data_IF_517433210604
#
_entry.id   IF_517433210604
#
_cell.length_a   1.000
_cell.length_b   1.000
_cell.length_c   1.000
_cell.angle_alpha   90.00
_cell.angle_beta   90.00
_cell.angle_gamma   90.00
#
_symmetry.space_group_name_H-M   'P 1'
#
loop_
_entity.id
_entity.type
_entity.pdbx_description
1 polymer ?
#
# COMPACT_ATOMS: atom_id res chain seq x y z
N UNK A 1 -26.92 -18.03 15.60
CA UNK A 1 -25.75 -17.07 15.01
C UNK A 1 -25.83 -16.37 13.59
N UNK A 2 -26.57 -16.06 12.81
CA UNK A 2 -25.92 -15.37 11.39
C UNK A 2 -24.81 -14.38 11.28
N UNK A 3 -23.47 -14.44 10.93
CA UNK A 3 -22.69 -14.17 11.12
C UNK A 3 -22.65 -12.81 10.03
N UNK A 4 -22.07 -11.74 10.92
CA UNK A 4 -22.36 -10.49 10.04
C UNK A 4 -21.44 -10.67 9.43
N UNK A 5 -21.79 -10.33 7.69
CA UNK A 5 -21.31 -10.74 6.56
C UNK A 5 -19.73 -9.53 6.65
N UNK A 6 -19.59 -8.38 7.49
CA UNK A 6 -19.14 -7.26 7.36
C UNK A 6 -17.90 -7.87 8.38
N UNK A 7 -18.35 -8.68 9.71
CA UNK A 7 -17.55 -9.03 10.57
C UNK A 7 -16.75 -9.96 9.55
N UNK A 8 -16.82 -10.61 8.92
CA UNK A 8 -15.72 -11.96 8.39
C UNK A 8 -15.05 -11.43 7.09
N UNK A 9 -15.79 -10.34 6.34
CA UNK A 9 -14.68 -9.23 5.50
C UNK A 9 -13.50 -8.54 6.12
N UNK A 10 -14.07 -7.87 7.10
CA UNK A 10 -13.12 -7.36 7.99
C UNK A 10 -12.06 -8.56 8.73
N UNK A 11 -12.28 -9.22 9.02
CA UNK A 11 -11.55 -10.59 9.38
C UNK A 11 -10.59 -11.11 8.47
N UNK A 12 -11.10 -11.47 7.26
CA UNK A 12 -10.09 -11.64 6.33
C UNK A 12 -9.45 -10.48 5.68
N UNK A 13 -9.46 -9.64 5.65
CA UNK A 13 -9.06 -8.15 5.08
C UNK A 13 -7.73 -8.07 6.43
N UNK A 14 -8.06 -8.12 7.71
CA UNK A 14 -7.28 -8.23 8.46
C UNK A 14 -5.96 -8.85 8.37
N UNK A 15 -6.39 -10.11 8.28
CA UNK A 15 -5.34 -11.53 7.89
C UNK A 15 -4.67 -11.16 7.12
N UNK A 16 -5.16 -10.52 5.82
CA UNK A 16 -4.50 -10.39 4.93
C UNK A 16 -3.25 -9.20 4.81
N UNK A 17 -3.43 -8.32 4.97
CA UNK A 17 -2.76 -6.85 5.69
C UNK A 17 -1.49 -7.74 6.49
N UNK A 18 -1.96 -8.11 7.35
CA UNK A 18 -1.52 -8.51 8.54
C UNK A 18 0.27 -9.56 7.93
N UNK A 19 -0.57 -10.14 6.77
CA UNK A 19 0.73 -11.08 6.09
C UNK A 19 1.36 -10.30 5.06
N UNK A 20 0.97 -9.39 4.31
CA UNK A 20 1.50 -8.10 3.46
C UNK A 20 2.35 -7.70 4.37
N UNK A 21 2.10 -7.13 5.63
CA UNK A 21 2.54 -5.85 6.19
C UNK A 21 4.08 -6.68 6.79
N UNK A 22 4.00 -8.12 7.49
CA UNK A 22 5.21 -8.51 7.82
C UNK A 22 6.00 -9.18 6.72
N UNK A 23 5.87 -9.33 5.30
CA UNK A 23 6.89 -9.34 4.04
C UNK A 23 7.73 -8.02 4.10
N UNK A 24 6.93 -7.28 3.93
CA UNK A 24 7.77 -5.80 3.90
C UNK A 24 8.87 -5.26 5.01
N UNK A 25 9.35 -4.91 5.61
CA UNK A 25 10.34 -4.82 6.21
C UNK A 25 11.77 -6.04 5.88
N UNK A 26 10.98 -7.16 5.87
CA UNK A 26 12.05 -8.55 5.59
C UNK A 26 12.35 -8.76 4.43
N UNK A 27 11.25 -9.02 3.21
CA UNK A 27 12.24 -9.05 1.87
C UNK A 27 13.05 -8.75 1.31
N UNK A 28 12.95 -7.21 1.70
CA UNK A 28 15.02 -6.62 1.35
C UNK A 28 16.33 -7.48 1.68
N UNK A 29 15.71 -7.51 3.35
CA UNK A 29 17.21 -8.04 3.68
C UNK A 29 17.47 -9.76 3.34
N UNK A 30 15.89 -10.22 3.26
CA UNK A 30 15.43 -11.87 3.00
C UNK A 30 16.29 -12.11 0.97
N UNK A 31 16.35 -11.13 0.47
CA UNK A 31 16.56 -11.27 -1.21
C UNK A 31 17.96 -10.44 -1.23
N UNK A 32 18.40 -10.01 -0.22
CA UNK A 32 20.01 -10.13 0.24
C UNK A 32 20.73 -11.02 0.79
N UNK A 33 19.93 -11.78 1.19
CA UNK A 33 20.91 -13.23 2.29
C UNK A 33 20.68 -14.15 0.84
N UNK A 34 20.14 -13.97 -0.05
CA UNK A 34 20.36 -14.90 -1.27
C UNK A 34 21.67 -14.17 -2.83
N UNK A 35 21.83 -13.21 -2.27
CA UNK A 35 23.03 -12.49 -3.15
C UNK A 35 21.92 -11.29 -3.68
N UNK A 36 20.86 -10.76 -3.61
CA UNK A 36 20.47 -9.47 -4.27
C UNK A 36 21.05 -8.69 -3.63
N UNK A 37 21.04 -7.62 -5.02
CA UNK A 37 21.66 -6.20 -5.08
C UNK A 37 20.45 -5.52 -4.53
N UNK A 38 20.94 -4.12 -4.04
CA UNK A 38 19.74 -3.42 -3.53
C UNK A 38 18.73 -3.13 -4.91
N UNK A 39 19.21 -2.70 -6.15
CA UNK A 39 18.40 -3.00 -7.76
C UNK A 39 17.92 -3.75 -8.01
N UNK A 40 18.08 -5.42 -7.55
CA UNK A 40 17.28 -6.37 -7.62
C UNK A 40 16.37 -6.64 -6.84
N UNK A 41 16.78 -6.42 -5.48
CA UNK A 41 15.30 -5.60 -4.24
C UNK A 41 14.40 -4.86 -4.92
N UNK A 42 14.67 -3.66 -5.42
CA UNK A 42 13.71 -2.65 -6.30
C UNK A 42 12.91 -3.28 -7.20
N UNK A 43 13.74 -4.23 -8.63
CA UNK A 43 12.73 -5.04 -9.08
C UNK A 43 12.09 -6.17 -8.73
N UNK A 44 12.42 -6.65 -7.66
CA UNK A 44 11.08 -7.63 -6.79
C UNK A 44 9.92 -7.08 -6.53
N UNK A 45 10.18 -5.73 -5.84
CA UNK A 45 8.76 -5.29 -5.27
C UNK A 45 8.30 -4.50 -6.63
N UNK A 46 8.84 -4.31 -7.45
CA UNK A 46 8.26 -3.56 -8.97
C UNK A 46 7.68 -4.03 -9.60
N UNK A 47 8.37 -5.90 -9.34
CA UNK A 47 7.63 -7.26 -10.48
C UNK A 47 6.19 -7.33 -9.24
N UNK A 48 6.20 -7.36 -8.08
CA UNK A 48 4.92 -7.63 -7.54
C UNK A 48 3.92 -6.64 -8.19
N UNK A 49 4.28 -5.22 -8.58
CA UNK A 49 3.39 -4.37 -8.64
C UNK A 49 3.23 -4.42 -9.71
N UNK A 50 4.15 -4.38 -10.73
CA UNK A 50 3.71 -5.05 -11.94
C UNK A 50 2.32 -5.93 -12.55
N UNK A 51 2.70 -7.16 -11.70
CA UNK A 51 1.68 -8.27 -12.03
C UNK A 51 0.26 -7.93 -11.31
N UNK A 52 0.41 -7.48 -10.26
CA UNK A 52 -0.92 -7.11 -9.62
C UNK A 52 -1.58 -6.10 -10.27
N UNK A 53 -0.69 -4.97 -11.28
CA UNK A 53 -1.64 -3.92 -12.07
C UNK A 53 -2.27 -4.75 -12.95
N UNK A 54 -1.51 -5.85 -13.88
CA UNK A 54 -1.87 -6.42 -15.09
C UNK A 54 -3.19 -6.90 -14.32
N UNK A 55 -3.02 -8.14 -13.95
CA UNK A 55 -3.82 -9.02 -12.91
C UNK A 55 -5.67 -8.67 -12.05
N UNK A 56 -5.13 -7.20 -11.55
CA UNK A 56 -6.30 -6.63 -11.17
C UNK A 56 -7.93 -6.23 -11.88
N UNK A 57 -7.60 -6.04 -12.83
CA UNK A 57 -8.64 -5.40 -13.53
C UNK A 57 -9.55 -7.07 -14.48
N UNK A 58 -8.59 -7.77 -14.93
CA UNK A 58 -9.30 -9.20 -14.96
C UNK A 58 -10.28 -10.15 -13.95
N UNK A 59 -9.49 -9.92 -12.26
CA UNK A 59 -9.63 -10.35 -10.81
C UNK A 59 -10.85 -9.63 -10.94
N UNK A 60 -11.14 -8.52 -11.53
CA UNK A 60 -12.56 -7.44 -10.61
C UNK A 60 -13.49 -8.48 -12.00
N UNK A 61 -12.97 -8.25 -12.87
CA UNK A 61 -13.95 -8.34 -13.73
C UNK A 61 -14.61 -10.15 -13.65
N UNK A 62 -13.60 -11.42 -13.60
CA UNK A 62 -14.37 -12.01 -13.24
C UNK A 62 -14.92 -12.28 -11.97
N UNK A 63 -14.55 -11.72 -11.18
CA UNK A 63 -15.38 -12.02 -9.57
C UNK A 63 -16.79 -10.79 -9.90
N UNK A 64 -16.99 -10.31 -10.51
CA UNK A 64 -18.68 -9.77 -11.28
C UNK A 64 -19.18 -10.95 -11.91
N UNK A 65 -18.29 -11.94 -12.49
CA UNK A 65 -19.29 -12.60 -13.42
C UNK A 65 -19.20 -14.55 -12.50
N UNK A 66 -18.71 -14.39 -11.75
CA UNK A 66 -18.70 -16.00 -10.98
C UNK A 66 -18.74 -15.61 -9.64
N UNK A 67 -18.86 -14.54 -9.54
CA UNK A 67 -19.12 -14.40 -7.73
C UNK A 67 -17.54 -13.73 -7.03
N UNK A 68 -18.08 -13.02 -6.20
CA UNK A 68 -16.66 -12.48 -5.15
C UNK A 68 -15.89 -14.05 -4.52
N UNK A 69 -16.86 -14.69 -3.98
CA UNK A 69 -16.02 -15.68 -3.29
C UNK A 69 -15.29 -16.69 -4.02
N UNK A 70 -15.46 -16.92 -4.94
CA UNK A 70 -15.06 -18.32 -5.82
C UNK A 70 -13.39 -17.39 -5.87
N UNK A 71 -13.36 -15.96 -6.40
CA UNK A 71 -12.28 -15.11 -7.25
C UNK A 71 -11.36 -15.01 -5.70
N UNK A 72 -12.17 -14.76 -4.75
CA UNK A 72 -11.10 -14.10 -3.89
C UNK A 72 -10.19 -15.65 -3.19
N UNK A 73 -10.81 -16.61 -3.04
CA UNK A 73 -10.34 -17.86 -2.59
C UNK A 73 -9.40 -18.13 -3.37
N UNK A 74 -9.01 -18.37 -4.69
CA UNK A 74 -8.26 -18.66 -5.94
C UNK A 74 -7.14 -17.48 -5.41
N UNK A 75 -7.60 -16.27 -5.19
CA UNK A 75 -6.19 -15.18 -4.90
C UNK A 75 -5.66 -15.43 -3.86
N UNK A 76 -6.50 -15.69 -2.84
CA UNK A 76 -5.71 -15.96 -1.47
C UNK A 76 -4.91 -17.59 -1.67
N UNK A 77 -5.51 -18.24 -2.16
CA UNK A 77 -4.34 -19.72 -2.19
C UNK A 77 -3.38 -19.38 -3.27
N UNK A 78 -3.37 -18.11 -3.79
CA UNK A 78 -2.67 -17.89 -4.97
C UNK A 78 -1.49 -17.08 -3.93
N UNK A 79 -1.56 -16.25 -3.21
CA UNK A 79 -0.79 -15.61 -2.00
C UNK A 79 -0.55 -16.43 -0.66
N UNK A 80 -0.91 -17.50 -0.56
CA UNK A 80 -0.37 -18.50 0.32
C UNK A 80 0.96 -19.59 -0.54
N UNK A 81 0.29 -19.48 -1.47
CA UNK A 81 1.47 -20.70 -2.84
C UNK A 81 2.78 -20.05 -2.61
N UNK A 82 2.45 -18.68 -2.89
CA UNK A 82 4.20 -17.28 -3.10
C UNK A 82 4.25 -17.24 -1.90
N UNK A 83 4.24 -17.26 -0.48
CA UNK A 83 4.59 -17.32 0.80
C UNK A 83 5.40 -18.44 1.00
N UNK A 84 4.21 -19.56 0.80
CA UNK A 84 5.35 -20.97 0.37
C UNK A 84 6.73 -21.07 0.09
N UNK A 85 6.30 -21.06 -1.21
CA UNK A 85 7.54 -20.75 -2.52
C UNK A 85 8.20 -19.84 -2.22
N UNK A 86 7.94 -18.43 -1.28
CA UNK A 86 8.89 -17.43 -0.84
C UNK A 86 9.47 -18.11 0.53
N UNK A 87 9.39 -19.26 1.48
CA UNK A 87 9.85 -19.44 2.11
C UNK A 87 11.02 -20.74 2.12
N UNK A 88 10.28 -21.45 1.26
CA UNK A 88 11.32 -22.60 0.74
C UNK A 88 12.12 -21.74 -0.65
N UNK A 89 12.72 -20.70 -0.49
CA UNK A 89 13.48 -20.12 -2.12
C UNK A 89 15.31 -20.30 -1.21
N UNK A 90 15.45 -21.05 -2.46
CA UNK A 90 17.40 -21.37 -1.71
C UNK A 90 18.14 -20.28 -3.14
N UNK A 91 17.19 -19.99 -3.95
CA UNK A 91 17.62 -18.63 -5.15
C UNK A 91 17.35 -17.67 -5.19
N UNK A 92 17.39 -16.49 -6.42
CA UNK A 92 16.46 -15.39 -6.64
C UNK A 92 15.41 -15.35 -7.21
N UNK A 93 15.90 -16.25 -8.24
CA UNK A 93 14.81 -16.68 -9.11
C UNK A 93 13.59 -16.96 -8.55
N UNK A 94 13.28 -18.15 -7.72
CA UNK A 94 12.46 -18.50 -6.89
C UNK A 94 11.87 -17.57 -5.89
N UNK A 95 12.32 -16.35 -5.35
CA UNK A 95 11.97 -15.15 -4.77
C UNK A 95 10.95 -14.12 -6.27
N UNK A 96 11.75 -14.27 -7.76
CA UNK A 96 10.95 -13.68 -8.36
C UNK A 96 9.70 -14.19 -8.55
N UNK A 97 9.93 -15.82 -8.59
CA UNK A 97 8.93 -16.47 -9.14
C UNK A 97 7.47 -16.45 -7.68
N UNK A 98 7.88 -16.36 -6.93
CA UNK A 98 6.93 -16.21 -5.61
C UNK A 98 6.29 -14.96 -5.92
N UNK A 99 7.12 -13.64 -6.18
CA UNK A 99 6.48 -12.52 -6.18
C UNK A 99 5.88 -12.27 -7.52
N UNK A 100 6.07 -12.82 -8.83
CA UNK A 100 4.74 -12.53 -9.78
C UNK A 100 3.71 -13.42 -9.35
N UNK A 101 3.81 -14.48 -8.73
CA UNK A 101 2.89 -15.65 -9.07
C UNK A 101 1.99 -15.09 -7.30
N UNK A 102 2.38 -14.25 -6.34
CA UNK A 102 1.60 -13.81 -5.54
C UNK A 102 1.26 -11.99 -6.25
N UNK A 103 1.31 -11.73 -7.17
CA UNK A 103 1.00 -10.64 -7.58
C UNK A 103 -0.10 -10.49 -8.76
N UNK A 104 0.09 -11.83 -9.73
CA UNK A 104 -0.98 -12.42 -10.38
C UNK A 104 -2.07 -13.12 -9.86
N UNK A 105 -2.02 -13.14 -9.09
CA UNK A 105 -3.90 -13.39 -7.85
C UNK A 105 -4.00 -12.08 -6.84
N UNK A 106 -3.19 -11.57 -7.07
CA UNK A 106 -3.15 -10.09 -5.80
C UNK A 106 -4.77 -9.35 -6.02
N UNK A 107 -5.61 -9.98 -6.13
CA UNK A 107 -7.13 -9.52 -6.23
C UNK A 107 -7.89 -9.74 -4.81
N UNK A 108 -6.87 -9.34 -3.66
CA UNK A 108 -8.03 -9.85 -2.56
C UNK A 108 -8.44 -8.75 -2.01
N UNK A 109 -7.65 -7.57 -2.26
CA UNK A 109 -8.26 -6.15 -1.62
C UNK A 109 -9.59 -5.62 -2.73
N UNK A 110 -9.06 -6.11 -3.41
CA UNK A 110 -10.10 -5.31 -4.88
C UNK A 110 -11.73 -5.69 -5.10
N UNK A 111 -11.18 -6.93 -4.71
CA UNK A 111 -12.34 -7.98 -4.45
C UNK A 111 -13.09 -7.58 -3.25
N UNK A 112 -12.31 -7.56 -2.11
CA UNK A 112 -13.33 -7.79 -0.54
C UNK A 112 -13.70 -5.81 -0.73
N UNK A 113 -13.51 -5.02 -1.39
CA UNK A 113 -13.83 -3.98 -1.27
C UNK A 113 -14.93 -4.15 -2.33
N UNK A 114 -15.36 -4.81 -3.51
CA UNK A 114 -16.46 -5.36 -4.35
C UNK A 114 -17.04 -5.84 -3.45
N UNK A 115 -16.90 -6.65 -2.68
CA UNK A 115 -17.45 -7.64 -2.24
C UNK A 115 -18.74 -6.58 -0.45
N UNK A 116 -18.17 -5.78 -0.06
CA UNK A 116 -18.38 -4.75 0.89
C UNK A 116 -19.40 -3.74 0.28
N UNK A 117 -18.82 -3.22 -1.24
CA UNK A 117 -20.11 -2.42 -1.72
C UNK A 117 -21.28 -3.37 -2.13
N UNK A 118 -21.46 -4.95 -2.19
CA UNK A 118 -22.28 -5.11 -2.98
C UNK A 118 -23.44 -5.58 -1.93
N UNK A 119 -22.63 -5.66 -0.15
CA UNK A 119 -23.44 -6.11 0.43
C UNK A 119 -24.17 -5.26 1.76
N UNK A 120 -23.82 -3.59 1.29
CA UNK A 120 -23.95 -2.80 2.38
C UNK A 120 -24.85 -1.35 1.35
N UNK A 121 -25.45 -0.63 2.35
CA UNK A 121 -26.27 0.33 1.83
C UNK A 121 -25.67 1.67 1.42
N UNK A 122 -26.24 2.35 0.43
CA UNK A 122 -25.55 3.97 0.60
C UNK A 122 -24.99 4.48 1.39
N UNK A 123 -25.60 4.70 2.47
CA UNK A 123 -25.64 5.55 3.63
C UNK A 123 -24.80 4.84 4.69
N UNK A 124 -23.98 3.53 5.02
CA UNK A 124 -23.60 2.40 5.39
C UNK A 124 -21.82 2.08 5.18
N UNK A 125 -22.10 2.65 3.38
CA UNK A 125 -21.14 2.56 2.92
C UNK A 125 -19.61 3.08 3.43
N UNK A 126 -19.35 4.00 3.25
CA UNK A 126 -18.72 5.10 4.44
C UNK A 126 -17.84 4.42 5.48
N UNK A 127 -18.84 3.60 6.07
CA UNK A 127 -18.72 3.54 7.91
C UNK A 127 -17.73 2.07 7.24
N UNK A 128 -18.40 1.13 6.59
CA UNK A 128 -17.42 0.04 6.15
C UNK A 128 -16.65 -0.30 5.50
N UNK A 129 -16.22 0.45 4.54
CA UNK A 129 -14.82 1.15 4.36
C UNK A 129 -13.66 1.32 4.87
N UNK A 130 -14.25 2.09 6.04
CA UNK A 130 -13.56 2.91 7.22
C UNK A 130 -13.06 1.48 8.17
N UNK A 131 -13.79 0.09 7.67
CA UNK A 131 -13.12 -0.94 8.29
C UNK A 131 -11.87 -1.58 7.80
N UNK A 132 -11.53 -1.30 6.26
CA UNK A 132 -10.20 -1.68 5.84
C UNK A 132 -9.38 -0.95 6.34
N UNK A 133 -9.50 0.64 6.73
CA UNK A 133 -8.78 1.60 6.94
C UNK A 133 -7.94 0.96 8.52
N UNK A 134 -9.08 -0.04 9.56
CA UNK A 134 -8.77 -0.07 10.64
C UNK A 134 -7.99 -1.49 9.99
N UNK A 135 -8.29 -2.26 9.43
CA UNK A 135 -7.51 -3.45 9.23
C UNK A 135 -6.05 -2.92 9.15
N UNK A 136 -5.81 -2.10 7.85
CA UNK A 136 -4.70 -1.53 7.78
C UNK A 136 -3.53 -0.92 8.96
N UNK A 137 -4.81 -0.23 9.35
CA UNK A 137 -4.01 0.24 10.63
C UNK A 137 -3.11 -0.65 11.40
N UNK A 138 -4.35 -1.71 12.18
CA UNK A 138 -3.54 -2.57 12.70
C UNK A 138 -2.71 -3.54 12.29
N UNK A 139 -2.84 -3.81 10.96
CA UNK A 139 -1.74 -4.51 10.44
C UNK A 139 -0.31 -3.76 9.94
N UNK A 140 -0.14 -2.39 10.16
CA UNK A 140 0.96 -1.85 9.93
C UNK A 140 1.33 -1.46 11.22
N UNK A 141 1.19 -1.09 12.28
CA UNK A 141 1.26 -1.69 13.75
C UNK A 141 2.05 -3.15 14.43
N UNK A 142 0.91 -4.04 13.96
CA UNK A 142 1.24 -5.61 14.27
C UNK A 142 2.36 -6.34 13.25
N UNK A 143 2.37 -6.27 12.19
CA UNK A 143 3.00 -7.10 11.10
C UNK A 143 4.38 -6.61 11.03
N UNK A 144 4.88 -5.55 11.02
CA UNK A 144 6.34 -4.77 11.33
C UNK A 144 7.37 -5.16 12.53
N UNK A 145 6.42 -5.16 13.28
CA UNK A 145 6.46 -5.45 14.78
C UNK A 145 6.78 -7.50 15.18
N UNK A 146 6.12 -7.63 14.15
CA UNK A 146 6.27 -9.24 14.82
C UNK A 146 7.04 -9.97 13.56
N UNK A 147 7.24 -9.06 12.45
CA UNK A 147 8.60 -9.33 11.56
C UNK A 147 9.48 -9.36 11.83
N UNK A 148 9.63 -8.53 12.44
CA UNK A 148 11.38 -7.74 13.39
C UNK A 148 11.54 -8.97 14.45
N UNK A 149 10.71 -9.57 15.34
CA UNK A 149 10.46 -9.95 16.46
C UNK A 149 11.32 -11.51 15.92
N UNK A 150 10.23 -12.10 14.55
CA UNK A 150 10.46 -13.26 14.11
C UNK A 150 11.78 -13.83 13.38
N UNK A 151 12.39 -12.73 13.00
CA UNK A 151 13.39 -12.51 12.28
C UNK A 151 14.57 -12.35 13.02
N UNK A 152 14.49 -12.16 13.77
CA UNK A 152 15.52 -12.88 14.92
C UNK A 152 16.14 -13.88 15.48
N UNK A 153 14.94 -15.16 15.08
CA UNK A 153 15.12 -16.71 15.07
C UNK A 153 15.58 -16.87 13.58
N UNK A 154 14.82 -17.02 12.85
CA UNK A 154 15.31 -17.09 11.39
C UNK A 154 14.12 -16.12 10.29
N UNK A 155 14.59 -15.60 9.02
CA UNK A 155 14.41 -15.09 8.45
C UNK A 155 12.97 -15.50 7.05
N UNK A 156 13.11 -16.50 7.54
CA UNK A 156 11.96 -17.89 6.82
C UNK A 156 10.69 -18.06 8.35
N UNK A 157 11.06 -17.68 9.17
CA UNK A 157 9.70 -17.42 10.24
C UNK A 157 9.08 -16.40 10.38
N UNK A 158 8.93 -15.06 9.72
CA UNK A 158 8.09 -14.28 9.26
C UNK A 158 7.61 -14.53 8.02
N UNK A 159 8.01 -15.26 6.75
CA UNK A 159 7.52 -15.78 5.90
C UNK A 159 5.86 -17.10 5.89
N UNK A 160 6.93 -17.87 7.20
CA UNK A 160 5.92 -19.20 7.12
C UNK A 160 4.46 -18.35 8.01
N UNK A 161 4.97 -17.31 8.75
CA UNK A 161 3.59 -16.76 9.46
C UNK A 161 2.74 -15.85 8.85
N UNK A 162 3.48 -14.87 7.50
CA UNK A 162 2.44 -14.53 6.59
C UNK A 162 1.88 -16.11 5.93
N UNK A 163 2.57 -17.10 5.53
CA UNK A 163 1.79 -18.41 4.77
C UNK A 163 0.66 -18.82 5.72
N UNK A 164 0.58 -19.22 7.25
CA UNK A 164 -0.01 -19.37 8.35
C UNK A 164 -1.38 -18.40 7.78
N UNK A 165 -1.12 -17.14 8.15
CA UNK A 165 -2.31 -15.74 8.17
C UNK A 165 -3.17 -15.82 6.70
N UNK A 166 -1.97 -16.13 5.70
CA UNK A 166 -2.94 -16.36 4.63
C UNK A 166 -4.05 -17.36 4.23
N UNK A 167 -3.07 -18.27 4.56
CA UNK A 167 -4.09 -20.14 5.10
C UNK A 167 -5.22 -19.75 6.11
N UNK A 168 -5.33 -18.67 6.95
CA UNK A 168 -6.18 -18.46 7.57
C UNK A 168 -7.18 -17.82 6.96
N UNK A 169 -6.91 -16.93 6.32
CA UNK A 169 -7.51 -15.91 5.28
C UNK A 169 -8.76 -16.83 4.30
N UNK A 170 -7.99 -17.71 3.87
CA UNK A 170 -8.79 -18.76 3.08
C UNK A 170 -9.81 -19.35 3.71
N UNK A 171 -9.31 -19.97 4.58
CA UNK A 171 -10.10 -21.09 5.93
C UNK A 171 -11.24 -19.83 5.86
N UNK A 172 -11.13 -18.64 6.63
CA UNK A 172 -12.02 -17.30 7.04
C UNK A 172 -13.00 -17.41 6.06
N UNK A 173 -12.61 -16.91 4.59
CA UNK A 173 -13.31 -16.72 3.45
C UNK A 173 -14.34 -18.18 2.91
N UNK A 174 -13.61 -19.32 3.09
CA UNK A 174 -14.41 -20.95 3.06
C UNK A 174 -15.05 -21.03 3.85
N UNK A 175 -15.05 -20.54 5.25
CA UNK A 175 -16.23 -20.90 6.24
C UNK A 175 -17.47 -20.03 6.26
N UNK A 176 -16.42 -18.57 6.32
CA UNK A 176 -17.27 -17.28 7.14
C UNK A 176 -17.39 -16.28 5.94
N UNK A 177 -17.53 -16.15 5.34
CA UNK A 177 -18.32 -15.53 3.76
C UNK A 177 -18.92 -16.03 3.15
N UNK A 178 -20.26 -15.68 3.17
CA UNK A 178 -21.81 -16.05 2.33
C UNK A 178 -21.12 -15.86 1.03
N UNK A 179 -21.79 -16.12 0.02
CA UNK A 179 -21.65 -16.13 -1.58
C UNK A 179 -22.93 -15.29 -1.72
N UNK A 180 -22.07 -14.10 -2.53
CA UNK A 180 -23.11 -13.11 -3.09
C UNK A 180 -23.28 -13.76 -4.28
N UNK A 181 -24.80 -13.92 -4.88
CA UNK A 181 -24.78 -14.08 -6.11
C UNK A 181 -24.66 -12.83 -7.30
N UNK A 182 -23.70 -13.54 -8.09
CA UNK A 182 -23.39 -12.64 -9.41
C UNK A 182 -24.42 -11.43 -9.84
N UNK A 183 -23.79 -10.52 -9.88
CA UNK A 183 -24.59 -9.24 -10.45
C UNK A 183 -24.27 -9.52 -12.00
N UNK A 184 -25.98 -9.46 -12.88
CA UNK A 184 -25.39 -9.57 -14.37
C UNK A 184 -24.80 -8.24 -15.08
N UNK A 185 -23.90 -8.34 -15.01
CA UNK A 185 -23.09 -7.05 -15.67
C UNK A 185 -24.03 -6.51 -17.47
N UNK A 186 -24.43 -5.11 -16.78
CA UNK A 186 -25.70 -4.96 -18.17
C UNK A 186 -24.21 -4.64 -19.29
N UNK A 187 -24.89 -5.60 -20.43
CA UNK A 187 -24.17 -5.70 -21.51
C UNK A 187 -23.94 -4.53 -22.21
N UNK A 188 -24.47 -3.19 -22.16
CA UNK A 188 -24.43 -2.02 -22.18
C UNK A 188 -23.06 -1.36 -22.37
N UNK A 189 -21.61 -1.67 -22.64
CA UNK A 189 -20.74 -0.81 -22.75
C UNK A 189 -20.64 -0.29 -23.99
N UNK A 190 -21.55 -0.57 -25.06
CA UNK A 190 -21.72 0.15 -26.26
C UNK A 190 -21.95 1.75 -26.47
N UNK A 191 -20.46 2.20 -26.59
CA UNK A 191 -20.83 3.78 -26.80
C UNK A 191 -19.99 4.53 -25.23
N UNK A 192 -19.18 3.59 -24.35
CA UNK A 192 -18.18 4.45 -23.59
C UNK A 192 -16.88 4.97 -24.57
N UNK A 193 -16.99 6.00 -24.33
CA UNK A 193 -15.04 6.05 -24.80
C UNK A 193 -13.80 5.69 -23.83
N UNK A 194 -12.94 5.14 -25.06
CA UNK A 194 -12.27 4.24 -24.21
C UNK A 194 -11.55 5.08 -23.01
N UNK A 195 -11.35 4.14 -22.22
CA UNK A 195 -10.98 4.03 -20.69
C UNK A 195 -9.86 4.79 -20.90
N UNK A 196 -8.89 4.88 -21.57
CA UNK A 196 -7.68 5.53 -22.26
C UNK A 196 -7.89 7.41 -22.71
N UNK A 197 -8.97 7.18 -23.24
CA UNK A 197 -9.29 8.73 -23.60
C UNK A 197 -9.94 9.41 -22.51
N UNK A 198 -10.77 9.21 -21.80
CA UNK A 198 -11.28 9.47 -20.22
C UNK A 198 -10.61 9.86 -19.12
N UNK A 199 -8.70 8.53 -19.19
CA UNK A 199 -7.90 9.74 -18.38
C UNK A 199 -7.38 10.41 -18.96
N UNK A 200 -6.52 10.39 -20.37
CA UNK A 200 -5.97 11.68 -20.62
C UNK A 200 -7.42 13.15 -20.49
N UNK A 201 -8.38 12.78 -20.61
CA UNK A 201 -9.35 14.22 -20.52
C UNK A 201 -9.23 14.51 -19.19
N UNK A 202 -9.34 13.65 -18.01
CA UNK A 202 -9.24 14.04 -16.49
C UNK A 202 -7.99 14.52 -16.24
N UNK A 203 -6.47 14.05 -17.25
CA UNK A 203 -5.50 15.06 -16.61
C UNK A 203 -5.49 16.25 -17.40
N UNK A 204 -6.43 16.35 -18.40
CA UNK A 204 -6.42 18.03 -18.99
C UNK A 204 -7.58 18.65 -18.24
N UNK A 205 -8.41 18.48 -17.80
CA UNK A 205 -9.42 18.93 -16.61
C UNK A 205 -8.38 19.96 -15.74
N UNK A 206 -8.96 21.52 -16.11
CA UNK A 206 -7.69 22.49 -15.02
C UNK A 206 -7.80 22.53 -13.82
N UNK A 207 -9.29 21.61 -13.23
CA UNK A 207 -9.35 21.46 -11.61
C UNK A 207 -8.49 20.15 -11.11
N UNK A 208 -9.00 18.88 -12.06
CA UNK A 208 -8.71 17.62 -11.70
C UNK A 208 -7.66 17.25 -11.71
N UNK A 209 -7.12 17.45 -12.86
CA UNK A 209 -5.59 17.23 -13.91
C UNK A 209 -4.01 17.67 -12.52
N UNK A 210 -3.98 18.77 -11.58
CA UNK A 210 -3.30 18.78 -10.94
C UNK A 210 -3.55 18.28 -9.37
N UNK A 211 -4.81 17.97 -9.15
CA UNK A 211 -4.69 17.11 -8.08
C UNK A 211 -4.51 15.07 -8.55
N UNK A 212 -4.69 14.86 -9.36
CA UNK A 212 -4.45 13.38 -9.91
C UNK A 212 -2.52 13.49 -10.21
N UNK A 213 -1.63 14.84 -10.12
CA UNK A 213 -0.80 14.52 -10.35
C UNK A 213 -0.23 14.58 -8.93
N UNK A 214 -0.82 15.67 -7.96
CA UNK A 214 -0.28 15.70 -6.36
C UNK A 214 -0.87 13.83 -6.12
N UNK A 215 -1.55 13.24 -6.38
CA UNK A 215 -1.71 12.25 -5.49
C UNK A 215 -0.62 11.19 -6.13
N UNK A 216 -0.64 11.31 -7.54
CA UNK A 216 1.02 10.90 -8.03
C UNK A 216 2.10 10.85 -7.12
N UNK A 217 2.39 12.51 -7.13
CA UNK A 217 3.28 12.91 -6.28
C UNK A 217 3.65 12.57 -4.37
N UNK A 218 2.36 12.38 -3.78
CA UNK A 218 1.88 11.61 -2.70
C UNK A 218 2.26 10.05 -2.86
N UNK A 219 1.93 9.22 -3.52
CA UNK A 219 2.12 7.94 -3.61
C UNK A 219 3.52 7.36 -4.27
N UNK A 220 4.28 8.45 -4.95
CA UNK A 220 5.36 8.16 -5.34
C UNK A 220 6.77 8.53 -4.38
N UNK A 221 5.97 9.49 -3.51
CA UNK A 221 6.98 9.48 -2.58
C UNK A 221 7.01 8.38 -1.24
N UNK A 222 5.64 7.88 -0.72
CA UNK A 222 5.19 7.23 -0.14
C UNK A 222 5.74 5.53 -0.46
N UNK A 223 5.87 5.03 -2.12
CA UNK A 223 6.48 4.35 -2.42
C UNK A 223 7.92 4.39 -1.94
N UNK A 224 8.69 5.25 -2.34
CA UNK A 224 10.01 5.68 -2.32
C UNK A 224 10.09 5.04 -0.82
N UNK A 225 9.35 5.79 0.12
CA UNK A 225 9.60 5.61 1.42
C UNK A 225 9.82 3.95 1.80
N UNK A 226 8.90 3.18 1.85
CA UNK A 226 8.13 1.71 1.87
C UNK A 226 9.47 1.08 1.13
N UNK A 227 9.37 1.09 0.07
CA UNK A 227 10.89 0.08 -0.93
C UNK A 227 11.70 0.31 -0.42
N UNK A 228 12.24 1.53 0.05
CA UNK A 228 13.72 1.74 -0.03
C UNK A 228 14.06 2.22 1.61
N UNK A 229 13.41 2.10 2.29
CA UNK A 229 13.75 2.37 3.71
C UNK A 229 14.46 1.15 4.85
N UNK A 230 14.16 -0.04 4.72
CA UNK A 230 14.63 -0.85 4.85
C UNK A 230 16.19 -1.29 4.58
N UNK A 231 16.71 -1.18 3.64
CA UNK A 231 18.08 -1.10 2.61
C UNK A 231 18.62 0.04 2.82
N UNK A 232 18.09 1.36 2.65
CA UNK A 232 18.60 2.65 3.66
C UNK A 232 19.38 2.75 4.88
N UNK A 233 18.33 2.27 5.95
CA UNK A 233 18.47 1.85 7.48
C UNK A 233 19.68 0.97 7.74
N UNK A 234 19.73 0.01 6.87
CA UNK A 234 20.55 -0.97 7.36
C UNK A 234 22.23 -0.30 6.75
N UNK A 235 21.99 0.62 5.64
CA UNK A 235 23.25 1.37 5.48
C UNK A 235 23.58 2.68 6.09
N UNK A 236 22.89 3.21 6.88
CA UNK A 236 22.87 4.65 7.17
C UNK A 236 22.80 4.59 8.77
N UNK A 237 22.71 3.61 9.58
CA UNK A 237 21.97 3.64 10.79
C UNK A 237 22.67 2.40 11.69
N UNK A 238 23.73 2.51 13.24
CA UNK A 238 23.80 0.86 13.45
C UNK A 238 23.38 1.04 15.38
N UNK A 239 23.57 0.03 15.50
CA UNK A 239 22.79 0.01 16.62
C UNK A 239 23.37 -1.26 17.67
N UNK A 240 23.61 -0.65 18.83
CA UNK A 240 24.88 -1.26 19.40
C UNK A 240 25.94 -1.99 18.41
N UNK A 241 26.66 -1.04 17.82
CA UNK A 241 27.63 -1.60 16.89
C UNK A 241 27.59 -2.17 15.59
N UNK A 242 26.35 -2.99 15.36
CA UNK A 242 25.76 -3.62 14.63
C UNK A 242 24.79 -3.04 13.36
N UNK A 243 24.66 -3.28 11.65
CA UNK A 243 24.26 -2.43 11.07
C UNK A 243 22.67 -2.60 11.30
N UNK A 244 21.17 -1.71 11.24
CA UNK A 244 20.30 -2.17 11.14
C UNK A 244 19.96 -3.20 10.83
N UNK A 245 19.19 -4.29 11.10
CA UNK A 245 18.62 -5.30 11.08
C UNK A 245 17.03 -5.30 11.01
N UNK A 246 16.58 -6.86 9.97
CA UNK A 246 14.96 -6.53 10.02
C UNK A 246 14.10 -6.50 11.47
N UNK A 247 14.90 -6.59 12.84
CA UNK A 247 14.40 -6.22 14.23
C UNK A 247 14.32 -4.74 14.08
N UNK A 248 15.36 -4.03 14.00
CA UNK A 248 15.38 -2.49 14.06
C UNK A 248 14.20 -1.73 13.08
N UNK A 249 14.29 -2.19 12.00
CA UNK A 249 13.73 -1.89 11.10
C UNK A 249 12.21 -2.31 11.31
N UNK A 250 11.89 -3.31 11.51
CA UNK A 250 10.67 -4.05 12.16
C UNK A 250 9.66 -3.07 13.31
N UNK A 251 11.04 -2.30 14.07
CA UNK A 251 10.66 -1.45 15.17
C UNK A 251 9.73 0.01 14.90
N UNK A 252 10.39 0.62 14.03
CA UNK A 252 10.56 1.68 13.16
C UNK A 252 9.63 2.13 12.50
N UNK A 253 8.99 0.90 12.05
CA UNK A 253 7.69 0.83 11.17
C UNK A 253 6.69 0.78 11.98
N UNK A 254 6.52 -0.67 13.25
CA UNK A 254 5.82 -0.57 14.00
C UNK A 254 5.58 0.88 14.96
N UNK A 255 6.54 1.58 15.01
CA UNK A 255 6.70 3.16 15.86
C UNK A 255 5.92 3.63 14.52
N UNK A 256 5.88 3.83 13.56
CA UNK A 256 5.21 4.26 12.11
C UNK A 256 3.98 3.84 12.51
N UNK A 257 3.45 2.97 12.42
CA UNK A 257 1.99 2.46 12.57
C UNK A 257 1.29 2.52 13.47
N UNK A 258 2.28 2.80 14.92
CA UNK A 258 1.25 3.44 15.70
C UNK A 258 0.96 4.85 16.30
N UNK A 259 1.61 5.91 15.36
CA UNK A 259 1.56 7.01 14.65
C UNK A 259 0.34 7.02 14.21
N UNK A 260 0.75 6.46 13.09
CA UNK A 260 -0.89 6.21 11.88
C UNK A 260 -2.16 6.07 12.52
N UNK A 261 -2.34 4.65 13.55
CA UNK A 261 -3.34 4.59 14.37
C UNK A 261 -3.88 5.71 14.94
N UNK A 262 -2.86 6.05 15.62
CA UNK A 262 -3.64 7.35 16.58
C UNK A 262 -4.41 8.34 15.80
N UNK A 263 -3.37 9.04 14.86
CA UNK A 263 -3.98 9.76 13.84
C UNK A 263 -5.22 9.32 12.87
N UNK A 264 -5.70 8.17 12.72
CA UNK A 264 -6.80 7.87 11.89
C UNK A 264 -7.46 7.23 13.12
N UNK A 265 -7.22 7.07 14.15
CA UNK A 265 -8.36 6.85 15.09
C UNK A 265 -9.40 7.57 16.05
N UNK A 266 -9.10 9.25 15.37
CA UNK A 266 -9.91 10.10 15.40
C UNK A 266 -9.52 11.63 15.25
N UNK A 267 -8.05 11.66 15.31
CA UNK A 267 -7.48 13.01 14.62
C UNK A 267 -7.70 13.57 13.43
N UNK A 268 -7.61 13.24 12.43
CA UNK A 268 -7.99 13.17 11.10
C UNK A 268 -9.50 13.71 10.96
N UNK A 269 -10.49 13.15 11.40
CA UNK A 269 -11.83 13.80 11.24
C UNK A 269 -12.05 14.75 11.89
N UNK A 270 -11.41 15.34 13.27
CA UNK A 270 -11.39 16.54 13.66
C UNK A 270 -10.60 17.38 13.08
N UNK A 271 -9.38 17.64 12.47
CA UNK A 271 -8.53 17.63 11.97
C UNK A 271 -9.38 18.66 10.95
N UNK A 272 -9.92 17.89 9.55
CA UNK A 272 -10.75 18.27 8.49
C UNK A 272 -12.03 18.88 8.94
N UNK A 273 -12.80 18.95 9.63
CA UNK A 273 -13.55 19.69 10.48
C UNK A 273 -13.04 21.41 10.81
N UNK A 274 -11.39 20.95 11.12
CA UNK A 274 -11.14 22.63 11.95
C UNK A 274 -10.24 23.42 10.87
N UNK A 275 -9.48 22.42 9.59
CA UNK A 275 -8.87 22.89 8.68
C UNK A 275 -9.45 23.22 7.51
N UNK A 276 -10.58 22.21 7.05
CA UNK A 276 -10.86 21.88 5.58
C UNK A 276 -9.41 20.94 4.83
N UNK A 277 -9.81 20.21 4.11
CA UNK A 277 -9.21 19.08 3.27
C UNK A 277 -7.41 19.92 2.59
N UNK A 278 -8.11 21.23 1.73
CA UNK A 278 -7.28 21.87 1.44
C UNK A 278 -5.84 22.40 1.83
N UNK A 279 -6.14 22.84 3.41
CA UNK A 279 -5.39 23.28 4.11
C UNK A 279 -4.53 21.95 4.66
N UNK A 280 -4.79 20.70 5.29
CA UNK A 280 -4.22 19.50 5.38
C UNK A 280 -3.58 18.96 3.99
N UNK A 281 -3.66 19.12 3.05
CA UNK A 281 -2.98 18.33 1.65
C UNK A 281 -1.91 19.62 1.46
N UNK A 282 -1.92 20.76 2.26
CA UNK A 282 -0.50 21.72 2.05
C UNK A 282 0.56 21.14 3.49
N UNK A 283 -0.41 20.88 4.71
CA UNK A 283 0.14 20.72 5.64
C UNK A 283 0.98 19.13 5.38
N UNK A 284 0.35 18.28 5.13
CA UNK A 284 0.72 16.90 4.85
C UNK A 284 2.03 16.80 3.84
N UNK A 285 1.85 17.78 2.54
CA UNK A 285 3.13 17.49 1.83
C UNK A 285 4.37 18.21 2.49
N UNK A 286 4.07 19.26 3.00
CA UNK A 286 5.39 19.99 4.05
C UNK A 286 5.58 19.20 4.88
N UNK A 287 4.59 18.36 6.23
CA UNK A 287 5.28 17.31 7.05
C UNK A 287 6.09 16.19 6.58
N UNK A 288 5.39 15.42 5.37
CA UNK A 288 6.79 14.50 4.33
C UNK A 288 7.95 15.28 3.87
N UNK A 289 7.42 16.51 3.49
CA UNK A 289 9.23 17.10 2.68
C UNK A 289 9.96 17.09 4.10
N UNK A 290 9.75 17.84 4.94
CA UNK A 290 10.37 17.84 5.99
C UNK A 290 11.25 16.34 6.60
N UNK A 291 10.13 15.74 6.84
CA UNK A 291 10.18 14.16 7.00
C UNK A 291 12.06 13.58 6.28
N UNK A 292 11.67 13.70 4.93
CA UNK A 292 12.50 13.47 4.14
C UNK A 292 14.11 14.38 4.24
N UNK A 293 13.75 15.52 4.17
CA UNK A 293 15.02 16.31 4.54
C UNK A 293 15.40 15.86 5.63
N UNK A 294 15.10 15.83 6.93
CA UNK A 294 15.77 15.49 7.91
C UNK A 294 16.24 13.77 8.13
N UNK A 295 15.52 12.76 7.06
CA UNK A 295 16.08 11.77 6.99
C UNK A 295 17.28 11.39 6.30
N UNK A 296 17.49 12.41 5.25
CA UNK A 296 19.01 12.75 4.14
C UNK A 296 19.73 13.22 4.81
N UNK A 297 19.93 13.88 6.11
CA UNK A 297 21.18 14.74 6.73
C UNK A 297 20.64 13.88 7.95
N UNK A 298 20.15 12.49 8.40
CA UNK A 298 20.20 11.82 9.66
C UNK A 298 21.62 10.69 9.98
N UNK A 299 21.79 11.00 10.53
CA UNK A 299 22.66 9.53 11.17
C UNK A 299 22.55 9.14 12.41
N UNK A 300 22.02 9.79 13.28
CA UNK A 300 21.47 9.25 15.00
C UNK A 300 19.87 8.69 14.97
N UNK A 301 19.75 7.99 15.64
CA UNK A 301 18.17 7.02 16.19
C UNK A 301 17.76 8.04 16.14
N UNK A 302 17.34 9.37 16.63
CA UNK A 302 16.52 10.03 17.64
C UNK A 302 15.97 11.06 16.45
N UNK A 303 17.26 11.74 15.48
CA UNK A 303 16.84 11.94 13.94
C UNK A 303 15.73 11.17 12.77
N UNK A 304 16.34 9.99 12.79
CA UNK A 304 15.52 9.19 12.36
C UNK A 304 14.04 9.01 13.31
N UNK A 305 13.38 8.79 14.33
CA UNK A 305 12.03 8.72 14.96
C UNK A 305 11.47 10.08 14.78
N UNK A 306 11.62 11.18 14.72
CA UNK A 306 11.58 12.32 14.62
C UNK A 306 11.15 12.69 12.90
N UNK A 307 11.73 12.09 11.78
CA UNK A 307 11.83 12.30 10.62
C UNK A 307 10.47 11.16 10.60
N UNK A 308 10.71 9.74 11.07
CA UNK A 308 9.27 9.04 10.68
C UNK A 308 8.06 9.41 11.64
N UNK A 309 7.70 10.46 12.44
CA UNK A 309 6.67 10.99 12.91
C UNK A 309 6.65 12.12 11.85
N UNK A 310 6.96 12.79 11.09
CA UNK A 310 6.72 13.79 10.14
C UNK A 310 5.90 13.04 8.94
N UNK A 311 6.51 12.29 8.20
CA UNK A 311 6.85 11.26 7.14
C UNK A 311 5.09 10.65 7.89
N UNK A 312 5.01 10.31 8.89
CA UNK A 312 3.77 9.18 8.88
C UNK A 312 2.89 10.12 9.16
N UNK A 313 2.70 11.04 9.94
CA UNK A 313 1.56 12.06 9.92
C UNK A 313 1.23 13.09 8.44
N UNK A 314 2.30 13.55 7.65
CA UNK A 314 1.75 13.49 6.97
C UNK A 314 1.18 12.94 5.74
N UNK A 315 1.42 11.20 5.73
CA UNK A 315 0.77 10.28 4.70
C UNK A 315 -0.53 9.67 5.60
N UNK A 316 -0.63 9.87 6.50
CA UNK A 316 -1.79 9.62 7.19
C UNK A 316 -2.84 10.94 6.66
N UNK A 317 -2.26 12.04 6.44
CA UNK A 317 -3.35 13.01 6.19
C UNK A 317 -3.58 13.18 4.77
N UNK A 318 -2.32 12.81 3.78
CA UNK A 318 -2.53 13.17 2.66
C UNK A 318 -3.59 12.17 1.50
N UNK A 319 -3.78 11.31 2.17
CA UNK A 319 -4.12 10.32 1.23
C UNK A 319 -6.04 10.27 1.83
N UNK A 320 -5.96 10.49 2.84
CA UNK A 320 -7.95 10.26 2.96
C UNK A 320 -8.37 12.30 2.49
N UNK A 321 -7.11 13.27 2.55
CA UNK A 321 -7.61 14.24 1.89
C UNK A 321 -7.62 14.47 0.56
N UNK A 322 -6.59 14.33 -0.03
CA UNK A 322 -6.53 13.65 -1.60
C UNK A 322 -7.63 13.14 -2.07
N UNK A 323 -8.19 11.85 -1.86
CA UNK A 323 -9.22 10.92 -2.16
C UNK A 323 -10.35 11.85 -2.41
N UNK A 324 -10.51 11.92 -0.76
CA UNK A 324 -12.07 12.89 -0.78
C UNK A 324 -12.10 14.11 -2.00
N UNK A 325 -10.87 14.71 -1.96
CA UNK A 325 -10.81 16.53 -2.78
C UNK A 325 -10.96 15.69 -4.26
N UNK A 326 -10.36 14.98 -4.62
CA UNK A 326 -10.11 14.27 -5.99
C UNK A 326 -12.32 13.79 -6.31
N UNK A 327 -12.48 12.78 -5.33
CA UNK A 327 -14.06 12.33 -5.70
C UNK A 327 -14.66 13.33 -5.23
N UNK A 328 -14.79 14.26 -4.59
CA UNK A 328 -15.81 15.12 -4.85
C UNK A 328 -15.81 16.10 -5.57
N UNK A 329 -14.73 16.30 -6.57
CA UNK A 329 -14.74 17.72 -7.72
C UNK A 329 -15.26 16.04 -9.03
N UNK A 330 -14.78 15.14 -8.39
CA UNK A 330 -15.63 14.11 -9.86
C UNK A 330 -17.17 14.03 -10.10
N UNK A 331 -17.89 14.23 -11.26
CA UNK A 331 -18.92 14.31 -11.38
C UNK A 331 -19.83 12.53 -11.08
N UNK A 332 -20.49 12.66 -10.55
CA UNK A 332 -20.98 11.10 -9.93
C UNK A 332 -20.77 9.92 -10.41
N UNK A 333 -21.16 10.32 -11.90
CA UNK A 333 -21.48 9.19 -12.83
C UNK A 333 -19.57 9.06 -13.06
N UNK A 334 -18.46 9.52 -12.86
CA UNK A 334 -17.34 9.93 -13.07
C UNK A 334 -16.65 9.07 -11.98
N UNK A 335 -16.83 9.04 -10.76
CA UNK A 335 -16.30 8.62 -9.87
C UNK A 335 -15.48 7.10 -9.72
N UNK A 336 -16.10 6.49 -10.64
CA UNK A 336 -15.51 5.51 -10.14
C UNK A 336 -14.54 5.23 -11.48
N UNK A 337 -14.50 6.04 -12.37
CA UNK A 337 -13.31 5.74 -13.34
C UNK A 337 -12.21 6.31 -12.71
N UNK A 338 -13.05 7.74 -12.04
CA UNK A 338 -11.58 8.60 -11.32
C UNK A 338 -11.19 7.60 -10.11
N UNK A 339 -11.69 6.96 -9.18
CA UNK A 339 -10.97 6.21 -8.43
C UNK A 339 -9.88 4.95 -8.56
N UNK A 340 -10.25 4.55 -10.10
CA UNK A 340 -10.00 3.94 -11.05
C UNK A 340 -8.38 4.17 -11.55
N UNK A 341 -8.49 5.59 -11.97
CA UNK A 341 -7.34 6.52 -12.43
C UNK A 341 -6.65 6.01 -11.18
N UNK A 342 -6.74 7.20 -10.09
CA UNK A 342 -6.16 7.06 -8.51
C UNK A 342 -5.06 5.77 -8.33
N UNK A 343 -5.80 4.76 -9.12
CA UNK A 343 -5.44 3.29 -8.23
C UNK A 343 -4.29 2.96 -9.55
N UNK A 344 -4.57 2.97 -10.62
CA UNK A 344 -3.53 3.04 -11.29
C UNK A 344 -2.56 3.68 -11.12
N UNK A 345 -2.49 5.09 -10.90
CA UNK A 345 -1.54 6.10 -10.61
C UNK A 345 -0.63 5.53 -9.62
N UNK A 346 -1.00 4.89 -8.09
CA UNK A 346 -0.58 4.50 -7.38
C UNK A 346 0.15 3.31 -7.88
N UNK A 347 -0.20 2.19 -9.18
CA UNK A 347 0.48 1.09 -9.00
C UNK A 347 1.49 1.34 -9.77
N UNK A 348 1.61 2.54 -10.98
CA UNK A 348 3.05 3.17 -11.45
C UNK A 348 4.20 3.24 -10.38
N UNK A 349 3.31 4.12 -9.50
CA UNK A 349 4.28 4.88 -8.35
C UNK A 349 5.36 3.71 -8.00
N UNK A 350 4.30 2.75 -7.18
CA UNK A 350 4.75 1.45 -6.63
C UNK A 350 5.36 0.39 -7.76
N UNK A 351 5.30 0.37 -9.06
CA UNK A 351 6.93 0.33 -9.81
C UNK A 351 7.90 0.73 -10.00
N UNK A 352 7.38 2.67 -10.62
CA UNK A 352 8.95 3.12 -10.98
C UNK A 352 9.56 3.27 -9.36
N UNK A 353 9.14 3.55 -8.55
CA UNK A 353 9.55 3.87 -7.25
C UNK A 353 10.78 3.35 -6.70
N UNK A 354 10.46 1.88 -6.42
CA UNK A 354 11.43 0.72 -5.96
C UNK A 354 12.81 0.64 -7.11
N UNK A 355 12.45 0.29 -8.15
CA UNK A 355 13.47 0.50 -8.92
C UNK A 355 14.62 1.88 -8.74
N UNK A 356 14.36 3.20 -9.11
CA UNK A 356 14.53 4.22 -8.62
C UNK A 356 15.20 4.37 -7.22
N UNK A 357 14.61 3.71 -5.94
CA UNK A 357 15.11 3.77 -4.49
C UNK A 357 16.16 2.73 -4.84
N UNK A 358 16.45 1.15 -5.66
CA UNK A 358 17.18 0.42 -5.41
C UNK A 358 18.63 1.01 -5.81
N UNK A 359 18.78 1.31 -7.15
CA UNK A 359 19.46 2.03 -8.07
C UNK A 359 20.36 2.95 -7.42
N UNK A 360 20.00 3.96 -6.60
CA UNK A 360 20.28 5.10 -5.62
C UNK A 360 21.02 4.37 -4.46
N UNK A 361 20.29 3.86 -3.91
CA UNK A 361 20.74 2.61 -2.55
C UNK A 361 22.54 1.81 -3.10
N UNK A 362 21.85 1.07 -3.46
CA UNK A 362 23.40 0.74 -4.72
C UNK A 362 24.14 0.97 -5.15
N UNK A 363 23.93 2.93 -5.33
CA UNK A 363 25.53 3.65 -5.39
C UNK A 363 25.73 4.43 -4.31
N UNK A 364 25.25 3.98 -3.37
CA UNK A 364 25.62 4.48 -1.98
C UNK A 364 24.93 5.65 -2.08
N UNK A 365 23.83 6.77 -3.04
CA UNK A 365 23.75 7.49 -2.84
C UNK A 365 21.87 7.51 -1.87
N UNK A 366 22.53 7.67 -0.60
CA UNK A 366 21.63 7.41 0.30
C UNK A 366 20.78 8.44 0.91
N UNK A 367 21.45 9.47 0.45
CA UNK A 367 20.87 11.19 0.73
C UNK A 367 20.00 11.74 -0.77
N UNK A 368 20.30 11.27 -1.62
CA UNK A 368 19.89 11.55 -2.70
C UNK A 368 18.40 10.40 -2.66
N UNK A 369 18.64 9.34 -2.12
CA UNK A 369 17.01 8.47 -2.25
C UNK A 369 16.27 9.28 -1.20
N UNK A 370 16.37 9.90 -0.19
CA UNK A 370 15.86 10.62 0.83
C UNK A 370 15.37 12.04 0.12
N UNK A 371 16.13 12.91 -0.69
CA UNK A 371 15.96 14.11 -1.66
C UNK A 371 15.17 13.61 -2.52
N UNK A 372 14.93 12.44 -2.77
CA UNK A 372 13.90 12.54 -4.43
C UNK A 372 12.06 12.38 -3.40
N UNK A 373 12.17 11.77 -2.15
CA UNK A 373 11.19 11.54 -1.65
C UNK A 373 10.77 13.23 -1.41
N UNK A 374 11.38 13.30 -0.96
CA UNK A 374 11.61 15.49 -0.39
C UNK A 374 11.28 16.40 -1.79
N UNK A 375 11.50 16.05 -3.25
CA UNK A 375 11.49 16.57 -4.50
C UNK A 375 9.77 16.12 -4.76
N UNK A 376 9.73 15.15 -4.47
CA UNK A 376 8.29 14.75 -5.18
C UNK A 376 7.21 15.41 -4.40
N UNK A 377 7.50 15.36 -2.85
CA UNK A 377 6.41 16.44 -1.83
C UNK A 377 6.60 17.70 -2.56
N UNK A 378 7.74 18.46 -2.37
CA UNK A 378 7.69 19.67 -2.67
C UNK A 378 6.71 20.00 -4.54
N UNK A 379 6.92 18.80 -5.24
CA UNK A 379 6.18 19.15 -6.46
C UNK A 379 4.57 19.00 -6.04
N UNK A 380 4.15 18.03 -5.30
CA UNK A 380 3.32 17.75 -4.62
C UNK A 380 2.14 19.28 -4.07
N UNK A 381 3.24 19.69 -3.42
CA UNK A 381 2.84 20.96 -2.63
C UNK A 381 2.60 22.20 -3.58
N UNK A 382 3.97 22.12 -4.79
CA UNK A 382 4.13 23.64 -5.31
C UNK A 382 2.47 23.46 -6.23
N UNK A 383 1.89 22.43 -6.58
CA UNK A 383 0.86 22.31 -7.80
C UNK A 383 -0.31 22.67 -6.82
N UNK A 384 -0.29 22.73 -5.12
CA UNK A 384 -1.71 23.46 -4.39
C UNK A 384 -1.84 24.79 -5.19
N UNK A 385 -0.75 25.55 -5.50
CA UNK A 385 -1.14 27.11 -6.21
C UNK A 385 -2.22 27.02 -7.91
N UNK A 386 -2.25 25.76 -8.18
CA UNK A 386 -2.84 25.93 -9.54
C UNK A 386 -4.51 25.03 -9.14
N UNK A 387 -4.25 24.72 -7.82
CA UNK A 387 -6.09 24.30 -7.38
C UNK A 387 -6.84 24.93 -6.62
N UNK A 388 -6.27 26.27 -6.52
CA UNK A 388 -7.14 27.47 -5.70
C UNK A 388 -7.91 28.19 -7.16
#
# INVERSE_FOLDING_TARGET
>A
MKKSPLFSIFLIVLVDVLGLTIILPLLPFYAESLGATPAVVGMLVSAYAACQLIAGPPLGHLSDRVGRRPVLLVSQMGTFAGFLMLASARALWMVFLARIIDGLTAGNLTVAQAYISDVTTPENRAKSFGMIGIAFGLGFLIGPAASGYLAQFSHTYPILAAAALSLTSVLCTYFLLPAVAPHPTPETEQGRPSRWSAYIESFKDGKLGPMLWQFFAFTFAFSTLFSGFALFAERRFTHNGAPFGPKEVGYVFAFSGLIGAMNQGGGIGSLVKTFGEGKLVQVGFGSMAVGFALLSGSHQITFLLVAIVFLTFGSAVLRPSLTSLITSRAARHRQGMVIGLMQSLMSIAQIIAPLIAGLLIQKQYLSMWALAGSLFCAIGWSLIATTR
#
